data_IF_597439544835
#
_entry.id   IF_597439544835
#
_cell.length_a   1.000
_cell.length_b   1.000
_cell.length_c   1.000
_cell.angle_alpha   90.00
_cell.angle_beta   90.00
_cell.angle_gamma   90.00
#
_symmetry.space_group_name_H-M   'P 1'
#
loop_
_entity.id
_entity.type
_entity.pdbx_description
1 polymer ?
#
# COMPACT_ATOMS: atom_id res chain seq x y z
N UNK A 1 2.14 -21.31 14.86
CA UNK A 1 1.55 -20.27 15.61
C UNK A 1 2.15 -19.39 16.66
N UNK A 2 2.65 -20.48 17.63
CA UNK A 2 3.50 -19.62 18.86
C UNK A 2 4.73 -19.46 18.79
N UNK A 3 5.69 -19.23 17.27
CA UNK A 3 6.51 -18.41 17.76
C UNK A 3 6.84 -17.17 17.07
N UNK A 4 5.63 -16.77 16.25
CA UNK A 4 5.09 -15.92 15.70
C UNK A 4 4.75 -14.70 16.79
N UNK A 5 4.21 -14.86 18.03
CA UNK A 5 2.97 -14.70 18.70
C UNK A 5 4.47 -14.53 19.77
N UNK A 6 4.97 -15.22 20.00
CA UNK A 6 6.49 -14.50 21.12
C UNK A 6 7.33 -13.98 20.59
N UNK A 7 7.69 -13.43 19.29
CA UNK A 7 8.33 -12.36 18.51
C UNK A 7 7.39 -11.62 18.77
N UNK A 8 6.08 -11.17 18.51
CA UNK A 8 5.65 -10.07 18.60
C UNK A 8 5.67 -9.33 20.29
N UNK A 9 5.02 -10.55 21.08
CA UNK A 9 5.40 -10.22 22.42
C UNK A 9 6.75 -9.34 22.74
N UNK A 10 7.88 -9.69 22.44
CA UNK A 10 9.37 -9.44 22.69
C UNK A 10 9.15 -7.67 21.74
N UNK A 11 8.97 -8.15 20.96
CA UNK A 11 8.66 -6.62 20.05
C UNK A 11 7.46 -5.48 20.76
N UNK A 12 7.03 -5.46 21.41
CA UNK A 12 5.49 -4.96 21.95
C UNK A 12 6.56 -4.64 23.16
N UNK A 13 7.28 -5.52 24.07
CA UNK A 13 7.83 -5.24 25.24
C UNK A 13 8.92 -4.38 24.80
N UNK A 14 9.21 -4.65 24.16
CA UNK A 14 11.02 -3.69 23.89
C UNK A 14 10.13 -2.45 23.58
N UNK A 15 9.46 -2.20 22.76
CA UNK A 15 9.25 -0.21 22.22
C UNK A 15 8.24 -0.19 23.62
N UNK A 16 7.61 -0.83 24.09
CA UNK A 16 6.88 0.01 25.54
C UNK A 16 7.98 0.90 26.14
N UNK A 17 9.01 -0.53 26.83
CA UNK A 17 9.99 -0.07 27.91
C UNK A 17 11.52 0.62 27.39
N UNK A 18 12.03 1.07 26.01
CA UNK A 18 12.19 1.75 25.45
C UNK A 18 11.70 3.50 25.12
N UNK A 19 10.31 3.42 25.20
CA UNK A 19 9.47 4.14 24.59
C UNK A 19 9.37 5.12 25.91
N UNK A 20 8.89 4.63 27.15
CA UNK A 20 8.84 4.99 28.41
C UNK A 20 10.36 5.39 28.97
N UNK A 21 11.39 4.43 28.94
CA UNK A 21 12.51 5.88 29.31
C UNK A 21 12.98 6.90 28.23
N UNK A 22 12.50 6.68 27.54
CA UNK A 22 13.32 7.86 26.38
C UNK A 22 11.86 9.14 27.04
N UNK A 23 10.50 8.82 27.02
CA UNK A 23 9.45 10.24 27.24
C UNK A 23 10.56 10.40 29.07
N UNK A 24 10.50 9.60 30.24
CA UNK A 24 11.54 10.07 30.95
C UNK A 24 12.37 11.18 31.29
N UNK A 25 13.20 10.70 30.26
CA UNK A 25 14.34 11.10 29.82
C UNK A 25 14.08 12.75 28.86
N UNK A 26 13.06 12.72 28.16
CA UNK A 26 12.61 13.71 27.26
C UNK A 26 12.00 14.43 28.38
N UNK A 27 11.48 14.35 29.50
CA UNK A 27 10.90 15.37 30.43
C UNK A 27 9.89 16.45 30.00
N UNK A 28 9.33 15.84 29.07
CA UNK A 28 8.04 16.15 28.76
C UNK A 28 6.72 16.32 29.69
N UNK A 29 6.19 17.54 29.51
CA UNK A 29 4.75 17.82 30.06
C UNK A 29 3.60 17.79 29.55
N UNK A 30 4.02 18.03 28.22
CA UNK A 30 2.55 18.38 27.29
C UNK A 30 3.44 17.54 26.00
N UNK A 31 2.03 17.36 25.36
CA UNK A 31 2.34 17.29 23.96
C UNK A 31 3.25 18.36 22.95
N UNK A 32 3.25 19.24 23.31
CA UNK A 32 4.03 20.66 22.75
C UNK A 32 5.79 19.87 22.96
N UNK A 33 6.14 19.78 24.03
CA UNK A 33 7.43 19.18 24.21
C UNK A 33 7.75 18.31 23.25
N UNK A 34 6.60 17.06 23.21
CA UNK A 34 7.24 16.24 22.66
C UNK A 34 7.28 16.26 20.80
N UNK A 35 6.96 17.37 20.59
CA UNK A 35 6.51 17.78 19.04
C UNK A 35 7.97 18.47 18.88
N UNK A 36 8.40 19.82 19.99
CA UNK A 36 9.63 20.66 19.86
C UNK A 36 10.63 20.01 20.41
N UNK A 37 10.57 18.26 20.94
CA UNK A 37 12.12 17.47 21.27
C UNK A 37 12.88 17.19 20.11
N UNK A 38 12.63 17.09 18.87
CA UNK A 38 13.50 17.10 17.32
C UNK A 38 13.92 15.79 17.06
N UNK A 39 13.06 14.79 17.82
CA UNK A 39 13.68 13.49 17.90
C UNK A 39 12.31 12.43 18.44
N UNK A 40 12.34 11.31 17.67
CA UNK A 40 10.99 10.31 18.21
C UNK A 40 11.53 9.58 19.45
N UNK A 41 10.51 9.55 20.19
CA UNK A 41 10.33 9.18 21.79
C UNK A 41 9.51 7.80 21.77
N UNK A 42 8.68 7.73 20.76
CA UNK A 42 8.20 6.17 20.44
C UNK A 42 9.03 5.43 19.68
N UNK A 43 9.46 4.28 19.61
CA UNK A 43 10.59 3.36 18.81
C UNK A 43 11.20 1.98 19.69
N UNK A 44 11.27 1.46 18.81
CA UNK A 44 12.25 0.46 19.46
C UNK A 44 13.73 0.61 19.85
N UNK A 45 14.32 -0.32 20.72
CA UNK A 45 15.83 -0.31 21.17
C UNK A 45 16.59 -0.17 19.76
N UNK A 46 18.04 0.21 20.15
CA UNK A 46 19.07 -0.10 19.11
C UNK A 46 19.65 -1.56 18.47
N UNK A 47 18.84 -2.23 20.10
CA UNK A 47 19.42 -3.43 19.43
C UNK A 47 18.36 -4.34 18.35
N UNK A 48 16.83 -4.54 19.30
CA UNK A 48 15.63 -4.65 18.43
C UNK A 48 15.33 -4.16 16.85
N UNK A 49 16.06 -2.75 16.82
CA UNK A 49 16.23 -2.02 15.54
C UNK A 49 17.06 -2.71 14.39
N UNK A 50 18.21 -3.13 14.54
CA UNK A 50 19.54 -3.79 13.85
C UNK A 50 18.33 -5.40 13.71
N UNK A 51 17.76 -5.84 14.66
CA UNK A 51 17.52 -7.28 14.51
C UNK A 51 16.15 -7.71 13.60
N UNK A 52 14.96 -5.98 13.55
CA UNK A 52 14.28 -6.14 12.51
C UNK A 52 14.64 -5.58 11.23
N UNK A 53 15.83 -4.75 11.40
CA UNK A 53 16.58 -4.95 9.77
C UNK A 53 17.24 -6.32 8.89
N UNK A 54 17.48 -7.39 9.68
CA UNK A 54 17.53 -8.70 9.47
C UNK A 54 16.42 -9.12 8.69
N UNK A 55 15.52 -9.10 9.60
CA UNK A 55 14.08 -9.74 8.97
C UNK A 55 13.41 -8.57 8.01
N UNK A 56 13.35 -7.72 8.13
CA UNK A 56 13.03 -7.10 6.86
C UNK A 56 14.00 -7.37 5.70
N UNK A 57 15.11 -7.38 5.65
CA UNK A 57 15.77 -7.36 4.29
C UNK A 57 16.06 -8.89 3.97
N UNK A 58 15.49 -10.02 4.90
CA UNK A 58 15.06 -11.29 4.56
C UNK A 58 13.88 -11.14 3.84
N UNK A 59 12.75 -10.79 4.43
CA UNK A 59 11.59 -10.36 3.99
C UNK A 59 11.57 -9.68 2.57
N UNK A 60 12.02 -8.46 2.76
CA UNK A 60 11.80 -7.71 0.99
C UNK A 60 12.51 -8.67 -0.02
N UNK A 61 13.52 -9.11 -0.22
CA UNK A 61 13.81 -10.11 -1.07
C UNK A 61 13.54 -11.75 -1.49
N UNK A 62 13.03 -12.02 -0.22
CA UNK A 62 12.36 -13.57 -0.50
C UNK A 62 10.61 -13.59 -0.56
N UNK A 63 9.91 -12.24 -0.18
CA UNK A 63 8.62 -12.75 0.13
C UNK A 63 8.32 -11.04 -0.69
N UNK A 64 8.35 -9.79 -1.07
CA UNK A 64 8.01 -8.61 -1.44
C UNK A 64 8.46 -8.87 -3.01
N UNK A 65 9.93 -9.88 -3.05
CA UNK A 65 10.65 -9.37 -4.06
C UNK A 65 10.63 -10.57 -5.03
N UNK A 66 10.11 -11.62 -4.66
CA UNK A 66 10.02 -12.96 -5.17
C UNK A 66 9.28 -12.42 -6.80
N UNK A 67 9.78 -13.06 -7.98
CA UNK A 67 9.11 -13.36 -8.93
C UNK A 67 8.36 -13.46 -9.26
N UNK A 68 6.60 -14.11 -8.60
CA UNK A 68 5.73 -13.95 -8.86
C UNK A 68 4.92 -12.73 -8.18
N UNK A 69 5.54 -12.03 -7.39
CA UNK A 69 5.43 -11.04 -6.72
C UNK A 69 5.67 -9.75 -7.68
N UNK A 70 6.60 -9.75 -8.00
CA UNK A 70 7.42 -8.61 -9.50
C UNK A 70 6.57 -8.84 -10.64
N UNK A 71 6.28 -10.38 -11.04
CA UNK A 71 5.03 -10.21 -12.00
C UNK A 71 3.60 -9.93 -12.03
N UNK A 72 3.04 -9.95 -10.47
CA UNK A 72 1.75 -9.35 -10.28
C UNK A 72 1.57 -7.76 -10.58
N UNK A 73 2.80 -7.38 -9.85
CA UNK A 73 3.33 -6.09 -9.81
C UNK A 73 3.67 -5.24 -11.38
N UNK A 74 4.17 -5.76 -12.14
CA UNK A 74 4.09 -5.29 -13.87
C UNK A 74 2.96 -5.60 -14.00
N UNK A 75 1.55 -6.82 -13.90
CA UNK A 75 0.77 -6.67 -14.57
C UNK A 75 -0.05 -5.72 -14.07
N UNK A 76 -0.51 -5.34 -12.83
CA UNK A 76 -1.57 -4.30 -12.59
C UNK A 76 -0.90 -2.97 -12.74
N UNK A 77 0.61 -2.43 -12.82
CA UNK A 77 1.23 -1.36 -13.41
C UNK A 77 0.24 -1.15 -14.71
N UNK A 78 0.84 -2.07 -15.69
CA UNK A 78 0.24 -1.78 -16.89
C UNK A 78 -0.87 -1.88 -16.88
N UNK A 79 -2.00 -2.86 -16.01
CA UNK A 79 -3.12 -2.19 -16.26
C UNK A 79 -3.97 -0.82 -15.98
N UNK A 80 -3.04 -0.19 -15.01
CA UNK A 80 -3.38 1.00 -14.39
C UNK A 80 -3.06 2.11 -15.16
N UNK A 81 -1.45 2.07 -16.26
CA UNK A 81 -1.06 2.68 -16.99
C UNK A 81 -2.25 2.60 -18.38
N UNK A 82 -2.93 2.14 -18.19
CA UNK A 82 -4.12 1.50 -19.97
C UNK A 82 -5.77 2.14 -19.09
N UNK A 83 -5.83 2.15 -18.28
CA UNK A 83 -7.11 2.93 -17.57
C UNK A 83 -7.21 3.86 -17.48
N UNK A 84 -5.95 3.97 -17.37
CA UNK A 84 -5.81 6.15 -16.37
C UNK A 84 -6.05 7.03 -17.95
N UNK A 85 -5.48 6.53 -19.08
CA UNK A 85 -6.10 7.40 -19.72
C UNK A 85 -7.33 7.01 -20.78
N UNK A 86 -7.96 6.27 -20.72
CA UNK A 86 -9.04 5.70 -20.83
C UNK A 86 -9.84 6.49 -20.49
N UNK A 87 -10.17 6.58 -18.76
CA UNK A 87 -11.33 7.17 -18.28
C UNK A 87 -10.84 8.69 -18.39
N UNK A 88 -9.77 9.52 -18.48
CA UNK A 88 -9.20 10.70 -18.58
C UNK A 88 -9.84 11.04 -20.16
N UNK A 89 -9.77 10.35 -21.27
CA UNK A 89 -10.57 10.69 -22.68
C UNK A 89 -12.33 10.44 -22.81
N UNK A 90 -12.24 9.17 -21.73
CA UNK A 90 -14.01 9.24 -22.07
C UNK A 90 -14.59 8.92 -20.13
N UNK A 91 -14.50 10.11 -19.54
CA UNK A 91 -15.35 9.96 -17.81
C UNK A 91 -16.52 9.36 -17.78
N UNK A 92 -17.42 9.26 -18.98
CA UNK A 92 -18.34 8.09 -18.88
C UNK A 92 -18.31 7.18 -18.60
N UNK A 93 -17.27 6.66 -19.09
CA UNK A 93 -16.63 4.72 -18.42
C UNK A 93 -16.77 4.86 -16.75
N UNK A 94 -16.34 5.95 -15.70
CA UNK A 94 -16.35 5.79 -14.59
C UNK A 94 -17.86 5.56 -13.99
N UNK A 95 -18.31 5.16 -12.67
CA UNK A 95 -19.53 4.54 -12.24
C UNK A 95 -20.12 6.01 -11.33
N UNK A 96 -21.59 5.97 -11.85
CA UNK A 96 -22.10 7.06 -11.70
C UNK A 96 -22.22 7.77 -10.48
N UNK A 97 -21.23 7.06 -9.58
CA UNK A 97 -21.50 8.19 -8.21
C UNK A 97 -20.62 8.77 -8.11
N UNK A 98 -19.64 9.15 -9.66
CA UNK A 98 -18.40 9.80 -10.07
C UNK A 98 -18.86 11.15 -10.65
N UNK A 99 -20.09 10.52 -11.14
CA UNK A 99 -20.78 11.85 -12.05
C UNK A 99 -20.58 13.58 -11.33
N UNK A 100 -20.76 13.45 -10.22
CA UNK A 100 -20.52 14.90 -9.64
C UNK A 100 -19.45 15.38 -9.70
N UNK A 101 -18.46 14.99 -9.12
CA UNK A 101 -17.09 15.31 -9.46
C UNK A 101 -16.40 15.23 -10.79
N UNK A 102 -16.71 14.42 -11.70
CA UNK A 102 -16.30 14.63 -12.96
C UNK A 102 -17.40 16.32 -13.67
N UNK A 103 -18.71 16.34 -12.96
CA UNK A 103 -19.30 17.77 -13.92
C UNK A 103 -18.51 18.76 -12.80
N UNK A 104 -18.10 18.83 -11.83
CA UNK A 104 -17.10 19.45 -10.73
C UNK A 104 -15.94 19.90 -11.38
N UNK A 105 -15.40 19.34 -12.21
CA UNK A 105 -13.76 19.79 -12.85
C UNK A 105 -13.96 20.31 -14.21
N UNK A 106 -15.22 20.60 -15.10
CA UNK A 106 -15.95 20.78 -16.11
C UNK A 106 -15.15 20.67 -17.51
N UNK A 107 -14.09 21.74 -17.50
CA UNK A 107 -13.57 21.85 -18.68
C UNK A 107 -11.72 21.65 -18.29
N UNK A 108 -11.35 21.81 -16.70
CA UNK A 108 -10.20 21.69 -16.16
C UNK A 108 -9.65 20.08 -16.15
N UNK A 109 -9.12 19.77 -17.31
CA UNK A 109 -8.11 18.79 -17.61
C UNK A 109 -7.13 18.03 -16.24
N UNK A 110 -6.77 18.91 -15.87
CA UNK A 110 -6.00 18.80 -14.49
C UNK A 110 -6.71 18.11 -13.30
N UNK A 111 -7.91 19.04 -12.62
CA UNK A 111 -9.30 18.43 -12.05
C UNK A 111 -9.35 17.26 -12.50
N UNK A 112 -10.02 16.78 -13.67
CA UNK A 112 -10.30 15.47 -14.03
C UNK A 112 -9.20 14.77 -13.46
N UNK A 113 -8.16 14.65 -14.11
CA UNK A 113 -6.94 14.05 -14.05
C UNK A 113 -6.45 12.98 -12.39
N UNK A 114 -6.83 14.31 -11.56
CA UNK A 114 -7.01 14.04 -10.12
C UNK A 114 -8.37 13.09 -9.84
N UNK A 115 -9.26 13.14 -10.26
CA UNK A 115 -10.72 12.68 -9.78
C UNK A 115 -10.31 11.32 -10.84
N UNK A 116 -9.69 10.62 -11.50
CA UNK A 116 -9.47 9.70 -11.92
C UNK A 116 -8.59 8.91 -11.80
N UNK A 117 -7.03 10.01 -10.89
CA UNK A 117 -6.22 8.94 -10.14
C UNK A 117 -6.79 8.82 -8.89
N UNK A 118 -7.75 9.34 -8.39
CA UNK A 118 -8.54 9.04 -6.92
C UNK A 118 -9.57 8.15 -6.69
N UNK A 119 -10.08 7.68 -8.08
CA UNK A 119 -11.01 6.49 -8.85
C UNK A 119 -10.13 5.48 -8.53
N UNK A 120 -8.83 5.36 -9.60
CA UNK A 120 -7.91 4.31 -10.10
C UNK A 120 -7.32 3.98 -8.54
N UNK A 121 -7.01 4.65 -7.75
CA UNK A 121 -6.66 4.56 -6.53
C UNK A 121 -7.49 4.15 -5.37
N UNK A 122 -8.65 4.31 -5.22
CA UNK A 122 -9.68 3.29 -4.77
C UNK A 122 -10.26 1.97 -5.08
N UNK A 123 -9.52 1.63 -6.35
CA UNK A 123 -9.83 0.56 -6.76
C UNK A 123 -8.86 -0.77 -6.05
N UNK A 124 -9.45 -1.84 -5.78
CA UNK A 124 -8.63 -3.78 -5.60
C UNK A 124 -7.94 -3.48 -6.65
N UNK A 125 -7.09 -4.69 -6.36
CA UNK A 125 -6.27 -5.39 -7.91
C UNK A 125 -7.09 -5.86 -9.26
N UNK A 126 -8.01 -7.12 -7.79
CA UNK A 126 -9.14 -7.74 -8.69
C UNK A 126 -10.08 -7.15 -9.17
N UNK A 127 -10.61 -5.59 -8.87
CA UNK A 127 -10.89 -5.16 -9.79
C UNK A 127 -10.55 -3.84 -10.69
N UNK A 128 -9.08 -4.26 -10.58
CA UNK A 128 -8.84 -3.15 -11.77
C UNK A 128 -8.48 -4.08 -12.61
N UNK A 129 -8.17 -4.90 -12.60
CA UNK A 129 -8.19 -6.81 -13.17
C UNK A 129 -9.40 -6.67 -14.09
N UNK A 130 -10.08 -6.53 -13.58
CA UNK A 130 -11.37 -6.91 -13.98
C UNK A 130 -12.39 -6.21 -15.20
N UNK A 131 -11.60 -4.88 -14.37
CA UNK A 131 -12.55 -3.44 -14.93
C UNK A 131 -11.30 -3.34 -16.24
N UNK A 132 -10.27 -3.53 -16.32
CA UNK A 132 -9.41 -3.69 -17.83
C UNK A 132 -9.81 -4.47 -18.40
N UNK A 133 -10.63 -6.03 -18.01
CA UNK A 133 -10.97 -7.08 -19.02
C UNK A 133 -12.33 -6.56 -19.68
N UNK A 134 -13.06 -5.59 -19.15
CA UNK A 134 -13.90 -5.22 -19.78
C UNK A 134 -14.18 -4.18 -21.05
N UNK A 135 -13.28 -3.04 -20.34
CA UNK A 135 -13.06 -1.88 -21.57
C UNK A 135 -12.07 -2.53 -22.29
N UNK A 136 -10.73 -2.85 -22.31
CA UNK A 136 -9.58 -3.27 -22.96
C UNK A 136 -8.96 -4.47 -23.72
N UNK A 137 -10.04 -5.39 -22.99
CA UNK A 137 -9.86 -7.02 -23.30
C UNK A 137 -8.59 -7.86 -23.57
N UNK A 138 -7.81 -7.02 -23.07
CA UNK A 138 -6.39 -7.76 -22.89
C UNK A 138 -5.58 -8.09 -21.61
N UNK A 139 -6.50 -8.10 -20.67
CA UNK A 139 -5.71 -8.41 -19.03
C UNK A 139 -4.76 -9.58 -18.71
N UNK A 140 -3.25 -9.14 -18.37
CA UNK A 140 -3.27 -10.29 -18.36
C UNK A 140 -3.61 -10.83 -16.87
N UNK A 141 -3.54 -12.04 -17.88
CA UNK A 141 -3.63 -13.14 -16.66
C UNK A 141 -2.46 -13.39 -15.51
N UNK A 142 -3.63 -12.94 -14.30
CA UNK A 142 -2.83 -12.96 -12.71
C UNK A 142 -2.51 -14.55 -12.53
N UNK A 143 -1.43 -15.34 -12.80
CA UNK A 143 -1.08 -16.75 -12.65
C UNK A 143 -2.08 -17.21 -11.59
N UNK A 144 -3.23 -17.99 -11.87
CA UNK A 144 -4.07 -18.95 -10.91
C UNK A 144 -3.35 -20.08 -10.49
N UNK A 145 -2.46 -20.39 -9.66
CA UNK A 145 -2.54 -21.57 -9.23
C UNK A 145 -3.65 -22.59 -8.92
N UNK A 146 -3.96 -23.20 -10.20
CA UNK A 146 -5.20 -23.73 -10.33
C UNK A 146 -5.23 -25.46 -11.29
N UNK A 147 -4.13 -26.27 -10.65
CA UNK A 147 -4.62 -28.04 -11.10
C UNK A 147 -4.78 -28.28 -12.58
N UNK A 148 -3.90 -29.56 -12.32
CA UNK A 148 -4.01 -30.24 -13.91
C UNK A 148 -4.98 -30.63 -13.92
N UNK A 149 -6.42 -31.00 -15.01
CA UNK A 149 -7.18 -32.05 -15.10
C UNK A 149 -6.72 -32.56 -16.91
N UNK A 150 -6.23 -33.39 -17.33
CA UNK A 150 -6.40 -34.64 -16.54
C UNK A 150 -7.53 -35.09 -17.45
N UNK A 151 -7.25 -35.67 -18.92
CA UNK A 151 -7.77 -36.45 -19.50
C UNK A 151 -7.63 -36.51 -20.89
#
# INVERSE_FOLDING_TARGET
HEALRRVFGVMVADVIDTSRHLLVEAGAHCAQDIRELGRPVIRFSPEMWRDLGQIRQFLFTRMYRAPAVMKIRADVTRVVEELFPLFLEDPALMPADWANYIAEAGSERKMLARIVADYIAGMTDRFALQEHERLVGNTPRAGVHGTRKGS
#
